data_IF_743916621482
#
_entry.id   IF_743916621482
#
_cell.length_a   1.000
_cell.length_b   1.000
_cell.length_c   1.000
_cell.angle_alpha   90.00
_cell.angle_beta   90.00
_cell.angle_gamma   90.00
#
_symmetry.space_group_name_H-M   'P 1'
#
loop_
_entity.id
_entity.type
_entity.pdbx_description
1 polymer ?
#
# COMPACT_ATOMS: atom_id res chain seq x y z
N UNK A 1 -16.30 -48.98 79.38
CA UNK A 1 -14.56 -48.71 79.24
C UNK A 1 -14.49 -48.99 77.57
N UNK A 2 -14.82 -48.79 76.24
CA UNK A 2 -14.36 -49.21 75.21
C UNK A 2 -13.28 -47.65 74.39
N UNK A 3 -11.75 -48.83 74.48
CA UNK A 3 -11.01 -47.96 73.91
C UNK A 3 -10.84 -47.55 72.48
N UNK A 4 -11.21 -46.24 72.39
CA UNK A 4 -11.46 -45.78 70.86
C UNK A 4 -10.11 -45.65 70.29
N UNK A 5 -9.44 -46.20 69.60
CA UNK A 5 -8.51 -46.01 69.00
C UNK A 5 -8.04 -45.64 68.05
N UNK A 6 -7.52 -44.04 68.29
CA UNK A 6 -7.45 -42.85 67.42
C UNK A 6 -6.73 -43.31 66.21
N UNK A 7 -6.56 -43.41 64.90
CA UNK A 7 -5.94 -44.29 63.60
C UNK A 7 -4.58 -43.09 63.64
N UNK A 8 -3.60 -43.93 63.33
CA UNK A 8 -2.46 -43.00 63.45
C UNK A 8 -2.13 -42.39 62.83
N UNK A 9 -1.47 -41.21 62.70
CA UNK A 9 -1.26 -39.71 62.60
C UNK A 9 -0.31 -40.61 61.27
N UNK A 10 -0.40 -40.38 60.00
CA UNK A 10 0.75 -40.62 58.65
C UNK A 10 1.38 -39.50 59.10
N UNK A 11 2.85 -39.50 59.76
CA UNK A 11 3.91 -38.64 59.81
C UNK A 11 4.26 -39.04 58.47
N UNK A 12 4.16 -37.49 57.56
CA UNK A 12 5.31 -37.65 56.34
C UNK A 12 6.63 -37.85 56.43
N UNK A 13 7.11 -38.89 56.43
CA UNK A 13 8.77 -38.72 56.44
C UNK A 13 9.78 -38.24 55.43
N UNK A 14 10.09 -37.41 55.66
CA UNK A 14 10.86 -36.20 54.68
C UNK A 14 12.09 -36.51 54.82
N UNK A 15 12.54 -37.35 55.97
CA UNK A 15 14.10 -37.80 56.01
C UNK A 15 14.77 -39.00 54.69
N UNK A 16 13.78 -39.79 54.18
CA UNK A 16 14.37 -40.91 53.26
C UNK A 16 14.23 -40.07 52.21
N UNK A 17 15.74 -40.65 51.48
CA UNK A 17 15.79 -40.41 49.83
C UNK A 17 15.23 -40.22 48.94
N UNK A 18 13.94 -41.13 48.95
CA UNK A 18 12.64 -41.31 48.35
C UNK A 18 11.85 -40.28 48.24
N UNK A 19 11.52 -39.40 49.58
CA UNK A 19 11.04 -38.72 49.30
C UNK A 19 11.89 -37.21 49.34
N UNK A 20 13.29 -37.13 49.60
CA UNK A 20 14.21 -35.86 48.74
C UNK A 20 13.89 -36.16 47.23
N UNK A 21 13.84 -37.09 46.71
CA UNK A 21 13.75 -37.25 45.19
C UNK A 21 12.10 -36.71 45.04
N UNK A 22 11.62 -36.61 45.78
CA UNK A 22 10.03 -36.63 44.63
C UNK A 22 9.81 -34.87 45.59
N UNK A 23 10.66 -34.49 46.00
CA UNK A 23 10.79 -33.33 46.72
C UNK A 23 11.31 -32.01 44.97
N UNK A 24 12.52 -33.15 45.29
CA UNK A 24 13.50 -32.68 43.77
C UNK A 24 12.82 -32.42 42.29
N UNK A 25 11.99 -33.55 42.24
CA UNK A 25 11.07 -33.48 40.58
C UNK A 25 9.75 -32.42 40.96
N UNK A 26 9.38 -31.92 42.02
CA UNK A 26 8.18 -31.17 42.38
C UNK A 26 8.71 -29.83 42.17
N UNK A 27 10.14 -29.57 42.49
CA UNK A 27 10.65 -28.28 42.37
C UNK A 27 11.09 -28.63 40.70
N UNK A 28 11.66 -28.92 40.15
CA UNK A 28 11.69 -29.27 38.67
C UNK A 28 10.99 -28.93 38.06
N UNK A 29 9.69 -29.37 38.31
CA UNK A 29 8.60 -29.10 37.63
C UNK A 29 8.15 -27.70 37.76
N UNK A 30 8.30 -27.27 38.98
CA UNK A 30 8.07 -25.77 39.40
C UNK A 30 8.77 -24.67 38.53
N UNK A 31 10.10 -25.13 38.76
CA UNK A 31 11.32 -24.23 37.89
C UNK A 31 10.55 -24.41 36.67
N UNK A 32 10.73 -25.44 35.70
CA UNK A 32 9.74 -25.39 34.70
C UNK A 32 8.71 -24.77 34.13
N UNK A 33 7.54 -25.07 34.79
CA UNK A 33 6.46 -23.67 34.94
C UNK A 33 6.56 -22.22 35.17
N UNK A 34 7.37 -22.18 35.83
CA UNK A 34 7.21 -20.77 35.93
C UNK A 34 8.59 -19.81 34.78
N UNK A 35 9.50 -20.88 34.51
CA UNK A 35 10.06 -20.96 32.88
C UNK A 35 9.59 -20.70 32.07
N UNK A 36 8.16 -21.75 31.79
CA UNK A 36 7.07 -21.37 30.50
C UNK A 36 6.03 -20.14 30.70
N UNK A 37 6.03 -19.52 32.19
CA UNK A 37 5.11 -18.15 31.92
C UNK A 37 5.70 -17.15 31.87
N UNK A 38 7.28 -17.15 32.61
CA UNK A 38 8.06 -16.00 32.14
C UNK A 38 8.49 -15.37 30.19
N UNK A 39 8.78 -17.36 30.25
CA UNK A 39 8.78 -17.38 28.92
C UNK A 39 7.79 -16.73 27.54
N UNK A 40 6.37 -17.20 28.38
CA UNK A 40 4.74 -16.88 27.74
C UNK A 40 4.84 -15.35 28.10
N UNK A 41 5.01 -14.60 28.81
CA UNK A 41 4.94 -13.49 28.77
C UNK A 41 6.03 -12.56 28.29
N UNK A 42 7.56 -13.16 28.00
CA UNK A 42 8.63 -12.49 27.31
C UNK A 42 8.29 -12.52 25.83
N UNK A 43 7.28 -13.80 25.40
CA UNK A 43 7.66 -13.82 23.72
C UNK A 43 5.86 -13.06 23.43
N UNK A 44 4.67 -13.05 24.48
CA UNK A 44 3.68 -12.16 24.12
C UNK A 44 4.04 -10.39 24.59
N UNK A 45 5.23 -9.95 25.14
CA UNK A 45 5.95 -8.54 25.24
C UNK A 45 6.12 -8.47 24.25
N UNK A 46 7.41 -9.39 23.56
CA UNK A 46 7.93 -9.40 22.25
C UNK A 46 7.41 -8.84 21.17
N UNK A 47 6.31 -10.03 20.77
CA UNK A 47 5.03 -9.55 19.80
C UNK A 47 4.46 -8.61 19.49
N UNK A 48 4.18 -8.08 20.86
CA UNK A 48 3.52 -6.73 21.25
C UNK A 48 4.91 -5.26 20.55
N UNK A 49 5.91 -5.71 21.19
CA UNK A 49 6.97 -5.23 20.72
C UNK A 49 7.57 -4.68 19.21
N UNK A 50 7.08 -5.84 17.99
CA UNK A 50 7.64 -5.74 16.94
C UNK A 50 6.20 -5.52 16.38
N UNK A 51 5.24 -5.76 16.51
CA UNK A 51 3.75 -5.08 15.92
C UNK A 51 3.94 -3.56 16.10
N UNK A 52 4.23 -2.81 17.68
CA UNK A 52 4.31 -1.48 17.58
C UNK A 52 5.18 -0.60 16.94
N UNK A 53 6.72 -1.88 16.72
CA UNK A 53 7.70 -1.07 15.80
C UNK A 53 7.27 -1.20 14.47
N UNK A 54 6.55 -2.29 14.12
CA UNK A 54 6.26 -2.34 12.63
C UNK A 54 4.78 -0.71 12.37
N UNK A 55 4.12 -0.80 13.11
CA UNK A 55 3.38 0.25 12.77
C UNK A 55 3.74 1.85 12.65
N UNK A 56 4.53 1.81 14.03
CA UNK A 56 5.44 2.95 13.91
C UNK A 56 6.04 3.52 12.64
N UNK A 57 7.11 2.69 12.07
CA UNK A 57 8.03 2.54 10.92
C UNK A 57 7.38 2.47 9.64
N UNK A 58 5.70 1.74 9.77
CA UNK A 58 5.11 2.30 8.43
C UNK A 58 4.64 3.28 8.46
N UNK A 59 4.25 4.08 9.63
CA UNK A 59 4.10 5.62 9.72
C UNK A 59 4.59 6.74 9.52
N UNK A 60 6.03 6.49 9.85
CA UNK A 60 7.13 7.06 9.83
C UNK A 60 7.23 8.52 8.18
N UNK A 61 6.56 7.47 7.42
CA UNK A 61 6.55 8.38 5.93
C UNK A 61 5.33 9.24 5.80
N UNK A 62 4.50 9.67 7.18
CA UNK A 62 3.13 10.27 6.41
C UNK A 62 3.52 11.64 6.85
N UNK A 63 4.64 11.46 7.82
CA UNK A 63 5.18 12.63 8.63
C UNK A 63 6.13 14.03 7.63
N UNK A 64 5.99 13.38 6.43
CA UNK A 64 6.75 13.65 5.35
C UNK A 64 6.27 14.11 3.84
N UNK A 65 5.90 15.28 3.17
CA UNK A 65 5.34 15.41 1.66
C UNK A 65 5.98 15.84 1.29
N UNK A 66 5.97 15.59 -0.55
CA UNK A 66 6.98 16.54 -1.45
C UNK A 66 5.84 17.64 -1.88
N UNK A 67 6.51 18.64 -1.97
CA UNK A 67 5.80 19.99 -2.59
C UNK A 67 7.07 19.82 -4.22
N UNK A 68 6.14 20.81 -5.04
CA UNK A 68 6.97 21.00 -6.47
C UNK A 68 6.79 22.73 -6.56
N UNK A 69 8.06 22.95 -6.39
CA UNK A 69 8.69 24.43 -6.52
C UNK A 69 7.84 25.36 -7.62
N UNK A 70 6.92 25.80 -7.81
CA UNK A 70 6.56 26.20 -9.77
C UNK A 70 6.04 27.60 -9.24
N UNK A 71 7.12 28.10 -10.40
CA UNK A 71 6.76 29.57 -10.96
C UNK A 71 5.35 29.80 -11.53
N UNK A 72 4.76 31.02 -10.79
CA UNK A 72 3.60 30.85 -11.30
C UNK A 72 3.02 32.52 -11.54
N UNK A 73 2.49 32.71 -12.52
CA UNK A 73 1.96 33.69 -12.94
C UNK A 73 0.59 34.02 -12.59
N UNK A 74 0.52 35.23 -11.66
CA UNK A 74 -0.66 35.06 -11.01
C UNK A 74 -1.95 36.32 -12.39
N UNK A 75 -2.52 35.68 -12.96
CA UNK A 75 -3.21 36.45 -14.16
C UNK A 75 -4.23 37.07 -13.63
N UNK A 76 -4.64 38.78 -13.97
CA UNK A 76 -5.26 39.54 -13.18
C UNK A 76 -7.12 38.93 -13.99
N UNK A 77 -6.58 38.29 -15.44
CA UNK A 77 -7.87 37.60 -16.11
C UNK A 77 -8.45 36.63 -15.28
N UNK A 78 -7.86 35.87 -14.46
CA UNK A 78 -7.96 34.65 -14.11
C UNK A 78 -8.67 34.14 -12.54
N UNK A 79 -8.38 35.40 -11.47
CA UNK A 79 -8.86 35.66 -10.32
C UNK A 79 -9.01 37.02 -9.89
N UNK A 80 -9.12 37.79 -10.79
CA UNK A 80 -9.98 38.90 -10.53
C UNK A 80 -10.02 39.88 -11.51
N UNK A 81 -11.11 39.51 -12.55
CA UNK A 81 -11.07 39.96 -13.98
C UNK A 81 -11.69 41.53 -13.71
N UNK A 82 -12.21 42.10 -12.67
CA UNK A 82 -12.56 43.03 -12.10
C UNK A 82 -11.94 44.42 -11.65
N UNK A 83 -10.62 43.58 -11.13
CA UNK A 83 -9.51 44.11 -10.26
C UNK A 83 -10.23 45.16 -8.92
N UNK A 84 -11.53 44.71 -8.40
CA UNK A 84 -11.64 45.15 -7.41
C UNK A 84 -10.91 44.83 -5.49
N UNK A 85 -10.07 43.35 -6.00
CA UNK A 85 -8.92 43.47 -4.68
C UNK A 85 -10.03 43.23 -3.71
N UNK A 86 -10.64 42.35 -4.05
CA UNK A 86 -11.51 42.05 -2.45
C UNK A 86 -10.89 40.70 -2.37
N UNK A 87 -10.93 40.67 -0.79
CA UNK A 87 -10.86 39.23 -0.76
C UNK A 87 -11.51 38.08 -0.49
N UNK A 88 -12.77 38.31 -0.43
CA UNK A 88 -14.04 37.40 -0.85
C UNK A 88 -14.06 37.10 -2.74
N UNK A 89 -13.64 38.32 -3.47
CA UNK A 89 -13.77 37.83 -5.08
C UNK A 89 -12.55 36.91 -5.30
N UNK A 90 -11.54 37.36 -5.07
CA UNK A 90 -9.95 36.82 -5.32
C UNK A 90 -10.33 35.07 -5.08
N UNK A 91 -10.54 34.60 -3.41
CA UNK A 91 -10.97 33.29 -2.97
C UNK A 91 -11.61 32.82 -3.67
N UNK A 92 -12.32 33.70 -5.15
CA UNK A 92 -13.13 32.37 -6.41
C UNK A 92 -12.50 32.35 -7.39
N UNK A 93 -11.43 32.61 -7.38
CA UNK A 93 -10.68 33.12 -8.77
C UNK A 93 -10.07 31.39 -8.77
N UNK A 94 -9.66 30.99 -10.18
CA UNK A 94 -9.49 29.44 -10.77
C UNK A 94 -7.92 29.80 -10.61
N UNK A 95 -7.51 29.03 -9.11
CA UNK A 95 -5.91 29.04 -9.07
C UNK A 95 -5.22 27.74 -9.44
N UNK A 96 -5.80 26.83 -9.25
CA UNK A 96 -5.89 25.26 -9.98
C UNK A 96 -5.21 25.56 -11.09
N UNK A 97 -6.47 26.39 -12.16
CA UNK A 97 -5.66 26.32 -13.48
C UNK A 97 -4.07 27.14 -13.56
N UNK A 98 -4.10 28.14 -12.64
CA UNK A 98 -2.79 28.79 -13.14
C UNK A 98 -1.64 28.13 -12.17
N UNK A 99 -1.94 27.36 -11.46
CA UNK A 99 -0.78 26.17 -11.16
C UNK A 99 -0.48 24.92 -12.10
N UNK A 100 -1.62 24.57 -12.57
CA UNK A 100 -1.38 23.48 -13.92
C UNK A 100 -0.65 24.12 -14.99
N UNK A 101 -0.96 25.05 -15.22
CA UNK A 101 -0.34 25.91 -16.41
C UNK A 101 1.01 26.11 -16.53
N UNK A 102 1.23 26.28 -14.68
CA UNK A 102 2.42 26.66 -14.81
C UNK A 102 3.33 25.05 -14.44
N UNK A 103 2.83 23.66 -14.18
CA UNK A 103 3.06 22.86 -14.55
C UNK A 103 3.46 22.34 -15.83
N UNK A 104 2.57 22.70 -16.91
CA UNK A 104 2.26 21.97 -18.45
C UNK A 104 3.35 23.14 -18.77
N UNK A 105 4.24 24.23 -18.59
CA UNK A 105 5.04 24.94 -19.41
C UNK A 105 5.82 24.21 -19.40
N UNK A 106 6.42 23.59 -18.10
CA UNK A 106 7.55 22.65 -17.93
C UNK A 106 7.72 21.63 -18.84
N UNK A 107 6.28 21.15 -20.19
CA UNK A 107 6.35 19.95 -20.01
C UNK A 107 5.61 20.28 -21.52
N UNK A 108 6.12 21.24 -22.43
CA UNK A 108 6.03 21.67 -23.89
C UNK A 108 5.46 20.58 -24.84
N UNK A 109 6.52 19.64 -24.80
CA UNK A 109 6.06 18.16 -25.63
C UNK A 109 4.64 17.26 -25.40
N UNK A 110 3.82 17.85 -24.02
CA UNK A 110 3.01 17.11 -23.64
C UNK A 110 1.59 17.81 -24.83
N UNK A 111 1.57 17.59 -25.83
CA UNK A 111 -0.02 17.90 -26.48
C UNK A 111 -1.52 17.13 -26.32
N UNK A 112 -0.84 15.90 -25.99
CA UNK A 112 -2.37 15.13 -25.99
C UNK A 112 -3.46 15.17 -24.98
N UNK A 113 -4.07 15.53 -24.93
CA UNK A 113 -5.74 15.09 -24.09
C UNK A 113 -5.43 14.48 -22.48
N UNK A 114 -4.97 13.20 -22.72
CA UNK A 114 -5.02 12.01 -21.94
C UNK A 114 -3.36 12.71 -21.31
N UNK A 115 -2.23 12.74 -22.15
CA UNK A 115 -1.00 13.32 -21.47
C UNK A 115 -1.25 14.35 -20.18
N UNK A 116 -1.92 15.52 -20.84
CA UNK A 116 -2.13 16.26 -19.77
C UNK A 116 -3.00 16.30 -18.91
N UNK A 117 -3.98 15.62 -18.59
CA UNK A 117 -4.67 14.88 -17.71
C UNK A 117 -4.24 14.22 -16.98
N UNK A 118 -3.05 13.47 -17.20
CA UNK A 118 -1.81 12.71 -16.50
C UNK A 118 -1.25 13.97 -15.70
N UNK A 119 -0.56 14.45 -16.28
CA UNK A 119 0.26 16.07 -16.15
C UNK A 119 0.05 16.22 -14.99
N UNK A 120 -1.30 17.15 -15.13
CA UNK A 120 -2.17 17.76 -13.85
C UNK A 120 -2.77 16.93 -12.84
N UNK A 121 -2.54 15.66 -12.79
CA UNK A 121 -3.09 14.67 -11.60
C UNK A 121 -1.60 14.14 -10.80
N UNK A 122 -0.28 14.67 -11.64
CA UNK A 122 1.21 14.51 -10.76
C UNK A 122 0.59 15.65 -9.39
N UNK A 123 -0.27 16.81 -9.30
CA UNK A 123 -0.49 17.94 -8.29
C UNK A 123 -1.76 16.99 -7.81
N UNK A 124 -1.81 17.72 -6.24
CA UNK A 124 -3.05 17.59 -5.63
C UNK A 124 -3.56 18.46 -5.81
N UNK A 125 -5.29 17.90 -5.63
CA UNK A 125 -6.49 18.74 -6.10
C UNK A 125 -5.81 20.20 -4.93
N UNK A 126 -5.37 19.87 -3.94
CA UNK A 126 -4.82 21.40 -2.87
C UNK A 126 -3.63 22.24 -3.34
N UNK A 127 -3.20 21.53 -4.22
CA UNK A 127 -1.86 22.11 -4.75
C UNK A 127 -1.84 23.82 -4.78
N UNK A 128 -3.07 24.55 -5.44
CA UNK A 128 -3.49 26.16 -5.26
C UNK A 128 -3.88 26.60 -4.21
N UNK A 129 -4.28 25.75 -3.12
CA UNK A 129 -4.01 26.47 -1.71
C UNK A 129 -3.11 27.29 -1.09
N UNK A 130 -1.94 26.91 -1.33
CA UNK A 130 -0.64 27.66 -0.92
C UNK A 130 -0.41 29.12 -1.87
N UNK A 131 -1.21 29.19 -2.81
CA UNK A 131 -0.89 30.44 -3.78
C UNK A 131 -2.36 31.21 -3.31
N UNK A 132 -3.38 30.77 -3.61
CA UNK A 132 -4.46 31.59 -3.03
C UNK A 132 -4.56 32.24 -1.26
N UNK A 133 -3.66 31.47 -0.74
CA UNK A 133 -3.66 32.15 0.73
C UNK A 133 -2.85 33.18 0.81
N UNK A 134 -1.80 33.24 -0.23
CA UNK A 134 -1.11 34.14 -0.03
C UNK A 134 -1.24 35.11 -1.09
N UNK A 135 -2.33 34.92 -2.20
CA UNK A 135 -2.75 36.55 -3.11
C UNK A 135 -3.89 37.08 -2.31
N UNK A 136 -4.84 35.99 -1.64
CA UNK A 136 -5.73 36.77 -0.58
C UNK A 136 -4.91 37.65 0.49
N UNK A 137 -3.90 37.16 0.99
CA UNK A 137 -3.52 37.71 2.09
C UNK A 137 -2.61 39.21 1.33
N UNK A 138 -2.05 38.85 0.77
CA UNK A 138 -1.64 39.97 -0.25
C UNK A 138 -2.25 40.51 -1.91
N UNK A 139 -2.99 40.79 -1.97
CA UNK A 139 -3.57 41.35 -3.32
C UNK A 139 -2.91 41.93 -4.44
N UNK A 140 -1.90 42.90 -3.71
CA UNK A 140 -0.47 43.26 -4.48
C UNK A 140 0.15 41.84 -5.43
N UNK A 141 -0.30 40.68 -4.87
CA UNK A 141 0.67 40.05 -5.69
C UNK A 141 0.48 39.33 -7.19
N UNK A 142 -0.65 39.92 -7.41
CA UNK A 142 -1.52 39.77 -8.39
C UNK A 142 -1.06 40.55 -9.72
N UNK A 143 -0.89 39.97 -11.11
CA UNK A 143 0.63 40.15 -12.20
C UNK A 143 1.45 39.66 -12.07
N UNK A 144 2.02 39.32 -11.00
CA UNK A 144 3.49 39.13 -10.84
C UNK A 144 3.80 37.14 -11.20
N UNK A 145 4.72 37.16 -10.89
CA UNK A 145 5.49 35.74 -11.01
C UNK A 145 6.20 35.60 -9.89
N UNK A 146 5.36 34.45 -8.89
CA UNK A 146 6.07 34.13 -7.92
C UNK A 146 6.18 32.22 -8.00
N UNK A 147 6.92 32.46 -6.85
CA UNK A 147 7.54 30.35 -6.61
C UNK A 147 6.58 30.43 -5.03
N UNK A 148 5.70 29.27 -6.22
CA UNK A 148 4.81 28.99 -4.91
C UNK A 148 5.29 27.15 -4.97
N UNK A 149 4.92 26.61 -3.38
CA UNK A 149 5.16 25.25 -3.02
C UNK A 149 3.98 24.83 -3.89
N UNK A 150 3.65 23.94 -4.91
CA UNK A 150 2.33 22.99 -5.21
C UNK A 150 2.42 21.66 -4.76
N UNK A 151 1.58 21.43 -3.81
CA UNK A 151 1.16 19.85 -3.16
C UNK A 151 1.21 18.85 -4.24
N UNK A 152 2.15 18.00 -4.23
CA UNK A 152 1.98 16.64 -5.38
C UNK A 152 1.04 15.92 -4.63
N UNK A 153 0.14 15.22 -5.61
CA UNK A 153 -0.73 13.87 -5.28
C UNK A 153 0.24 12.89 -4.49
N UNK A 154 -1.05 12.02 -3.79
CA UNK A 154 -0.16 10.67 -3.23
C UNK A 154 0.03 10.06 -3.56
N UNK A 155 0.15 9.44 -5.01
CA UNK A 155 0.23 9.03 -6.44
C UNK A 155 2.06 9.63 -6.33
N UNK A 156 2.73 10.79 -6.39
CA UNK A 156 3.47 11.29 -7.24
C UNK A 156 4.49 11.26 -5.61
N UNK A 157 3.75 11.21 -4.31
CA UNK A 157 4.68 11.81 -3.64
C UNK A 157 5.56 10.51 -2.77
N UNK A 158 4.43 9.48 -2.56
CA UNK A 158 4.50 7.99 -2.86
C UNK A 158 5.73 7.28 -3.54
N UNK A 159 5.32 7.83 -4.83
CA UNK A 159 6.78 7.92 -5.99
C UNK A 159 8.15 7.98 -5.22
N UNK A 160 8.44 9.78 -4.72
CA UNK A 160 9.41 10.08 -4.29
C UNK A 160 9.81 9.29 -2.82
N UNK A 161 9.47 8.78 -1.90
CA UNK A 161 9.30 8.17 -0.99
C UNK A 161 9.59 6.70 -0.82
N UNK A 162 10.03 6.21 -2.51
CA UNK A 162 10.15 5.23 -2.94
C UNK A 162 9.01 3.81 -2.49
N UNK A 163 8.03 4.35 -2.34
CA UNK A 163 6.87 3.47 -1.91
C UNK A 163 6.05 2.92 -3.15
N UNK A 164 5.97 2.07 -3.53
CA UNK A 164 5.02 1.53 -4.45
C UNK A 164 5.75 0.64 -5.45
N UNK A 165 6.97 0.58 -5.82
CA UNK A 165 7.64 0.08 -6.69
C UNK A 165 9.41 0.03 -6.57
N UNK A 166 10.28 -1.05 -6.61
CA UNK A 166 11.48 -1.45 -6.49
C UNK A 166 12.36 -0.71 -7.54
N UNK A 167 12.55 0.17 -7.44
CA UNK A 167 13.75 0.83 -8.64
C UNK A 167 15.20 0.88 -8.50
N UNK A 168 15.49 -0.08 -9.47
CA UNK A 168 16.88 -0.72 -9.81
C UNK A 168 17.12 0.33 -10.88
N UNK A 169 18.43 1.32 -10.53
CA UNK A 169 19.41 1.96 -11.28
C UNK A 169 20.62 1.18 -11.60
N UNK A 170 20.70 1.24 -12.68
CA UNK A 170 22.38 0.13 -13.11
C UNK A 170 22.93 1.19 -14.42
N UNK A 171 24.48 1.59 -13.88
CA UNK A 171 25.22 2.51 -15.05
C UNK A 171 25.47 1.63 -16.59
N UNK A 172 25.20 2.24 -17.01
CA UNK A 172 25.56 1.58 -18.89
C UNK A 172 27.48 1.38 -18.68
N UNK A 173 27.45 -0.22 -18.84
CA UNK A 173 28.63 -0.24 -18.66
C UNK A 173 29.86 0.23 -20.51
N UNK A 174 28.18 0.02 -21.05
CA UNK A 174 29.04 0.13 -22.93
C UNK A 174 28.61 1.25 -23.38
N UNK A 175 29.47 1.80 -24.85
CA UNK A 175 29.04 2.63 -25.35
C UNK A 175 28.14 2.77 -25.86
N UNK A 176 26.32 3.66 -25.64
CA UNK A 176 25.44 3.09 -26.22
C UNK A 176 25.25 4.14 -27.23
N UNK A 177 24.73 3.53 -28.59
CA UNK A 177 24.74 4.29 -29.93
C UNK A 177 22.88 4.38 -30.28
N UNK A 178 22.40 5.52 -30.76
CA UNK A 178 21.24 6.11 -30.57
C UNK A 178 20.87 5.70 -32.15
N UNK A 179 19.83 5.50 -32.60
CA UNK A 179 18.83 5.51 -34.18
C UNK A 179 18.33 6.81 -34.47
N UNK A 180 17.63 7.76 -33.19
CA UNK A 180 17.32 8.81 -33.28
C UNK A 180 17.11 9.32 -31.79
N UNK A 181 16.30 10.62 -31.70
CA UNK A 181 16.21 11.49 -30.92
C UNK A 181 15.07 11.43 -30.59
N UNK A 182 13.76 11.40 -31.02
CA UNK A 182 12.38 11.52 -30.88
C UNK A 182 11.33 9.79 -31.46
N UNK A 183 10.12 9.62 -30.72
CA UNK A 183 9.28 8.36 -31.50
C UNK A 183 10.36 7.36 -30.82
N UNK A 184 9.84 6.40 -31.80
CA UNK A 184 10.79 4.92 -31.34
C UNK A 184 11.85 4.94 -31.83
N UNK A 185 12.69 4.92 -30.92
CA UNK A 185 14.17 4.52 -31.10
C UNK A 185 15.19 3.03 -31.28
N UNK A 186 15.94 3.16 -31.13
CA UNK A 186 16.74 1.68 -31.26
C UNK A 186 17.99 2.54 -30.36
N UNK A 187 18.15 1.64 -29.39
CA UNK A 187 19.58 1.93 -28.69
C UNK A 187 20.50 0.17 -28.49
N UNK A 188 21.40 0.19 -29.04
CA UNK A 188 22.57 -0.22 -29.09
C UNK A 188 23.79 -0.17 -28.29
N UNK A 189 23.91 -1.42 -27.39
CA UNK A 189 25.04 -1.06 -26.87
C UNK A 189 26.79 -1.84 -27.04
N UNK A 190 27.72 -1.39 -26.81
CA UNK A 190 29.10 -2.07 -27.67
C UNK A 190 29.09 -2.99 -25.75
N UNK A 191 28.79 -3.21 -25.27
CA UNK A 191 28.80 -3.72 -23.54
C UNK A 191 27.55 -4.80 -23.44
N UNK A 192 27.44 -6.28 -22.53
CA UNK A 192 26.89 -6.48 -22.11
C UNK A 192 26.07 -6.37 -21.03
N UNK A 193 25.68 -5.02 -21.44
CA UNK A 193 24.15 -4.44 -20.71
C UNK A 193 23.07 -4.97 -20.71
N UNK A 194 22.36 -5.32 -21.73
CA UNK A 194 21.03 -6.17 -21.60
C UNK A 194 21.10 -7.68 -21.45
N UNK A 195 21.93 -7.95 -21.71
CA UNK A 195 22.21 -9.78 -21.96
C UNK A 195 21.96 -10.44 -20.73
N UNK A 196 22.17 -9.68 -19.46
CA UNK A 196 21.46 -9.94 -17.89
C UNK A 196 20.13 -10.25 -18.03
N UNK A 197 19.72 -9.22 -18.71
CA UNK A 197 18.43 -8.24 -18.28
C UNK A 197 17.55 -9.21 -19.25
N UNK A 198 17.63 -9.37 -20.86
CA UNK A 198 16.81 -10.40 -21.15
C UNK A 198 16.78 -11.69 -20.56
N UNK A 199 18.05 -12.15 -20.55
CA UNK A 199 17.83 -13.51 -19.45
C UNK A 199 16.81 -13.47 -18.11
N UNK A 200 16.27 -12.92 -17.58
CA UNK A 200 15.61 -12.03 -16.29
C UNK A 200 14.54 -12.38 -16.69
N UNK A 201 14.06 -11.54 -17.81
CA UNK A 201 12.66 -11.04 -18.37
C UNK A 201 12.53 -12.83 -18.57
N UNK A 202 12.94 -13.11 -19.77
CA UNK A 202 12.71 -14.69 -19.96
C UNK A 202 12.10 -15.32 -18.90
N UNK A 203 12.79 -15.26 -18.15
CA UNK A 203 12.91 -16.16 -16.62
C UNK A 203 11.54 -15.60 -16.24
N UNK A 204 10.78 -14.56 -16.22
CA UNK A 204 10.01 -14.24 -15.31
C UNK A 204 8.96 -14.64 -16.13
N UNK A 205 8.66 -14.62 -17.64
CA UNK A 205 7.78 -15.19 -18.31
C UNK A 205 7.27 -16.76 -18.13
N UNK A 206 8.76 -17.39 -17.65
CA UNK A 206 7.98 -18.84 -17.28
C UNK A 206 7.55 -18.74 -15.83
N UNK A 207 7.93 -18.11 -14.89
CA UNK A 207 7.87 -18.35 -13.57
C UNK A 207 6.16 -18.02 -13.40
N UNK A 208 5.63 -16.98 -14.74
CA UNK A 208 4.08 -16.25 -14.85
C UNK A 208 3.41 -17.19 -15.44
N UNK A 209 3.79 -18.05 -16.48
CA UNK A 209 3.01 -19.17 -17.14
C UNK A 209 2.77 -20.02 -15.91
N UNK A 210 3.78 -20.02 -15.27
CA UNK A 210 3.71 -21.62 -14.10
C UNK A 210 2.31 -20.80 -13.01
N UNK A 211 2.74 -20.01 -12.71
CA UNK A 211 1.25 -18.96 -11.28
C UNK A 211 0.15 -19.16 -12.52
N UNK A 212 -0.11 -18.81 -13.71
CA UNK A 212 -1.50 -18.63 -14.25
C UNK A 212 -1.59 -20.16 -14.25
N UNK A 213 -0.87 -21.33 -14.81
CA UNK A 213 -1.32 -22.45 -14.56
C UNK A 213 -2.25 -23.39 -13.74
N UNK A 214 -1.40 -22.51 -12.33
CA UNK A 214 -1.31 -23.01 -11.48
C UNK A 214 -3.19 -22.40 -10.46
N UNK A 215 -3.31 -21.39 -10.91
CA UNK A 215 -4.43 -20.88 -10.69
C UNK A 215 -5.50 -21.18 -11.47
N UNK A 216 -5.32 -21.42 -12.24
CA UNK A 216 -6.30 -22.11 -13.69
C UNK A 216 -6.66 -23.20 -13.37
N UNK A 217 -5.68 -24.33 -12.55
CA UNK A 217 -6.52 -25.33 -12.13
C UNK A 217 -6.89 -25.20 -10.82
N UNK A 218 -6.57 -24.33 -10.03
CA UNK A 218 -7.24 -24.02 -8.94
C UNK A 218 -8.88 -23.83 -8.96
N UNK A 219 -8.95 -22.65 -10.10
CA UNK A 219 -10.29 -22.32 -10.68
C UNK A 219 -10.94 -23.41 -10.81
N UNK A 220 -10.45 -24.14 -11.74
CA UNK A 220 -10.62 -25.04 -12.82
C UNK A 220 -11.69 -26.11 -11.49
N UNK A 221 -10.63 -26.75 -10.45
CA UNK A 221 -11.62 -27.54 -9.71
C UNK A 221 -12.72 -26.68 -8.74
N UNK A 222 -12.82 -25.31 -8.36
CA UNK A 222 -14.14 -24.49 -7.90
C UNK A 222 -15.27 -24.80 -9.40
N UNK A 223 -14.99 -24.78 -10.52
CA UNK A 223 -15.69 -24.83 -11.84
C UNK A 223 -16.37 -26.27 -11.43
N UNK A 224 -15.62 -27.70 -11.04
CA UNK A 224 -15.71 -28.69 -10.96
C UNK A 224 -17.15 -29.10 -9.82
N UNK A 225 -16.58 -28.45 -8.77
CA UNK A 225 -17.84 -28.29 -7.80
C UNK A 225 -18.86 -27.64 -7.46
N UNK A 226 -18.63 -26.43 -8.61
CA UNK A 226 -20.04 -25.77 -8.75
C UNK A 226 -21.28 -26.34 -9.76
N UNK A 227 -20.46 -27.02 -10.87
CA UNK A 227 -21.21 -28.10 -11.64
C UNK A 227 -21.89 -29.44 -10.94
N UNK A 228 -20.72 -29.81 -10.25
CA UNK A 228 -21.60 -30.89 -9.13
C UNK A 228 -22.80 -30.38 -8.21
N UNK A 229 -22.56 -29.04 -7.82
CA UNK A 229 -23.50 -28.27 -6.57
C UNK A 229 -25.08 -28.11 -7.38
N UNK A 230 -24.79 -27.77 -8.75
CA UNK A 230 -25.50 -27.47 -10.10
C UNK A 230 -26.39 -28.58 -10.40
N UNK A 231 -26.15 -30.00 -10.44
CA UNK A 231 -26.28 -31.69 -11.04
C UNK A 231 -27.11 -31.76 -9.37
N UNK A 232 -26.84 -31.65 -8.62
CA UNK A 232 -27.66 -32.03 -7.46
C UNK A 232 -28.72 -31.45 -7.46
N UNK A 233 -28.70 -29.88 -7.16
CA UNK A 233 -29.87 -28.76 -7.52
C UNK A 233 -31.00 -29.40 -8.34
N UNK A 234 -30.43 -29.94 -9.90
CA UNK A 234 -31.22 -30.13 -11.08
C UNK A 234 -32.21 -31.23 -10.58
N UNK A 235 -31.23 -32.73 -9.94
CA UNK A 235 -31.75 -33.78 -9.28
C UNK A 235 -33.18 -33.50 -8.34
N UNK A 236 -32.74 -32.35 -7.06
CA UNK A 236 -33.74 -32.01 -6.12
C UNK A 236 -34.88 -31.33 -6.67
N UNK A 237 -34.10 -30.60 -7.78
CA UNK A 237 -35.73 -29.87 -8.57
C UNK A 237 -36.67 -30.53 -9.32
N UNK A 238 -36.17 -32.18 -10.04
CA UNK A 238 -36.62 -32.97 -10.26
C UNK A 238 -37.66 -33.92 -9.95
N UNK A 239 -37.35 -34.27 -8.58
CA UNK A 239 -37.65 -35.11 -7.32
C UNK A 239 -38.93 -34.01 -6.68
N UNK A 240 -38.76 -32.12 -6.57
CA UNK A 240 -39.77 -31.42 -6.06
C UNK A 240 -40.41 -30.82 -7.34
N UNK A 241 -40.55 -31.30 -8.34
CA UNK A 241 -41.77 -31.19 -9.20
C UNK A 241 -42.78 -32.65 -9.36
N UNK A 242 -42.07 -33.25 -8.52
CA UNK A 242 -43.51 -34.75 -8.46
C UNK A 242 -43.81 -34.10 -7.27
N UNK A 243 -43.34 -33.61 -5.87
CA UNK A 243 -43.98 -33.76 -4.57
C UNK A 243 -44.85 -31.86 -4.49
N UNK A 244 -44.70 -30.93 -5.73
CA UNK A 244 -45.04 -29.79 -5.98
C UNK A 244 -44.86 -28.48 -5.18
N UNK A 245 -43.28 -28.85 -4.61
CA UNK A 245 -42.56 -27.62 -3.46
C UNK A 245 -41.34 -27.39 -4.65
N UNK A 246 -41.43 -26.58 -6.06
CA UNK A 246 -40.63 -25.96 -6.42
C UNK A 246 -39.14 -24.49 -6.17
N UNK A 247 -39.30 -24.27 -4.76
CA UNK A 247 -39.20 -23.46 -4.12
C UNK A 247 -37.67 -22.93 -4.12
N UNK A 248 -37.73 -22.34 -4.90
CA UNK A 248 -36.37 -21.12 -5.33
C UNK A 248 -35.17 -22.06 -5.72
N UNK A 249 -35.71 -23.29 -6.40
CA UNK A 249 -34.48 -24.35 -6.71
C UNK A 249 -34.20 -23.64 -8.50
N UNK A 250 -34.59 -23.07 -9.16
CA UNK A 250 -34.22 -22.73 -10.41
C UNK A 250 -33.74 -21.41 -10.06
N UNK A 251 -33.75 -20.50 -9.18
CA UNK A 251 -32.98 -19.35 -9.27
C UNK A 251 -31.91 -19.82 -8.86
N UNK A 252 -31.84 -21.13 -7.65
CA UNK A 252 -30.06 -21.35 -7.38
C UNK A 252 -29.47 -21.79 -8.34
N UNK A 253 -29.80 -23.06 -9.15
CA UNK A 253 -29.33 -23.62 -10.25
C UNK A 253 -28.57 -22.49 -11.50
N UNK A 254 -29.86 -21.74 -12.27
CA UNK A 254 -29.45 -20.52 -12.75
C UNK A 254 -27.88 -19.69 -12.23
N UNK A 255 -28.30 -19.47 -10.85
CA UNK A 255 -27.35 -18.60 -10.33
C UNK A 255 -25.88 -19.29 -10.26
N UNK A 256 -25.74 -20.89 -9.98
CA UNK A 256 -24.74 -22.03 -9.43
C UNK A 256 -24.05 -21.93 -11.00
N UNK A 257 -24.89 -21.70 -11.96
CA UNK A 257 -24.48 -22.30 -13.38
C UNK A 257 -24.27 -20.85 -14.31
N UNK A 258 -24.48 -20.00 -13.61
CA UNK A 258 -23.65 -18.23 -14.40
C UNK A 258 -22.16 -18.19 -13.13
N UNK A 259 -21.91 -18.68 -12.38
CA UNK A 259 -21.02 -18.90 -11.76
C UNK A 259 -20.24 -19.96 -12.44
N UNK A 260 -20.32 -20.92 -12.11
CA UNK A 260 -19.31 -22.17 -13.03
C UNK A 260 -19.19 -21.52 -14.73
N UNK A 261 -20.32 -20.88 -15.40
CA UNK A 261 -19.55 -20.38 -16.71
C UNK A 261 -19.00 -19.37 -16.63
N UNK A 262 -18.80 -18.36 -15.79
CA UNK A 262 -18.10 -17.49 -15.59
C UNK A 262 -16.73 -17.87 -14.95
N UNK A 263 -16.41 -18.34 -13.93
CA UNK A 263 -15.18 -18.94 -13.51
C UNK A 263 -14.84 -20.10 -14.72
N UNK A 264 -15.16 -21.05 -15.75
CA UNK A 264 -15.12 -22.00 -16.67
C UNK A 264 -14.32 -20.88 -17.75
N UNK A 265 -14.80 -19.27 -18.18
CA UNK A 265 -14.28 -17.78 -19.13
C UNK A 265 -12.82 -18.07 -18.50
N UNK A 266 -12.84 -17.74 -17.63
CA UNK A 266 -11.37 -17.32 -16.53
C UNK A 266 -10.78 -18.55 -16.58
N UNK A 267 -11.12 -19.92 -16.32
CA UNK A 267 -9.90 -20.62 -16.57
C UNK A 267 -9.48 -20.69 -18.26
N UNK A 268 -10.05 -20.99 -19.25
CA UNK A 268 -9.62 -20.58 -21.03
C UNK A 268 -9.27 -19.78 -20.48
N UNK A 269 -9.10 -18.12 -20.63
CA UNK A 269 -8.32 -17.10 -20.56
C UNK A 269 -6.85 -17.34 -19.55
N UNK A 270 -6.89 -18.06 -18.35
CA UNK A 270 -5.46 -18.02 -17.90
C UNK A 270 -4.48 -19.19 -18.85
N UNK A 271 -5.61 -20.49 -19.28
CA UNK A 271 -4.78 -21.32 -19.56
C UNK A 271 -4.26 -20.87 -21.42
N UNK A 272 -5.24 -19.89 -22.07
CA UNK A 272 -4.19 -19.14 -23.17
C UNK A 272 -3.56 -18.48 -22.87
N UNK A 273 -2.99 -17.40 -22.32
CA UNK A 273 -2.15 -16.35 -21.75
C UNK A 273 -1.27 -17.69 -21.59
N UNK A 274 -1.52 -18.72 -20.48
CA UNK A 274 0.37 -18.87 -19.65
C UNK A 274 0.67 -20.22 -20.77
N UNK A 275 -0.26 -20.24 -21.93
CA UNK A 275 0.41 -21.12 -22.95
C UNK A 275 1.47 -19.81 -24.06
N UNK A 276 1.01 -18.49 -23.73
CA UNK A 276 1.31 -17.59 -24.87
C UNK A 276 2.76 -17.03 -24.49
N UNK A 277 2.66 -16.94 -22.86
CA UNK A 277 3.47 -17.19 -21.67
C UNK A 277 4.82 -17.68 -22.39
N UNK A 278 4.30 -19.50 -22.17
CA UNK A 278 5.63 -20.16 -22.61
C UNK A 278 6.20 -20.56 -23.52
N UNK A 279 5.58 -19.93 -24.44
CA UNK A 279 5.76 -20.43 -26.18
C UNK A 279 6.86 -18.90 -26.40
N UNK A 280 6.40 -17.94 -26.02
CA UNK A 280 7.91 -16.87 -25.74
C UNK A 280 9.03 -17.05 -25.49
N UNK A 281 8.67 -17.73 -23.76
CA UNK A 281 9.87 -18.23 -22.91
C UNK A 281 10.78 -19.09 -24.27
N UNK A 282 9.82 -20.27 -25.14
CA UNK A 282 10.53 -21.32 -25.54
C UNK A 282 11.17 -20.49 -26.92
N UNK A 283 10.89 -19.22 -27.16
CA UNK A 283 11.12 -18.53 -28.65
C UNK A 283 12.96 -18.27 -28.50
N UNK A 284 13.49 -18.93 -29.46
CA UNK A 284 15.04 -18.93 -28.81
C UNK A 284 15.48 -17.78 -29.98
N UNK A 285 14.64 -16.75 -30.57
CA UNK A 285 14.89 -15.66 -30.98
C UNK A 285 16.00 -14.35 -30.57
N UNK A 286 16.37 -14.39 -29.66
CA UNK A 286 17.56 -13.87 -29.02
C UNK A 286 16.33 -12.47 -28.43
N UNK A 287 15.59 -11.90 -29.01
CA UNK A 287 14.58 -10.67 -28.34
C UNK A 287 13.45 -11.13 -28.01
N UNK A 288 12.39 -10.08 -26.84
CA UNK A 288 11.71 -10.33 -26.43
C UNK A 288 11.07 -9.05 -26.30
N UNK A 289 9.82 -8.92 -26.31
CA UNK A 289 8.68 -7.66 -26.03
C UNK A 289 8.31 -7.81 -25.09
N UNK A 290 8.66 -5.91 -24.41
CA UNK A 290 8.34 -5.92 -23.19
C UNK A 290 6.59 -5.53 -23.43
N UNK A 291 5.20 -6.62 -22.69
CA UNK A 291 4.39 -5.97 -22.34
C UNK A 291 4.09 -5.72 -21.08
N UNK A 292 2.26 -4.50 -20.68
CA UNK A 292 2.59 -3.84 -19.74
C UNK A 292 2.43 -4.68 -18.18
N UNK A 293 2.58 -6.27 -18.62
CA UNK A 293 2.31 -7.11 -17.40
C UNK A 293 3.59 -7.49 -17.03
N UNK A 294 4.84 -6.85 -17.74
CA UNK A 294 6.08 -7.53 -17.33
C UNK A 294 6.57 -6.19 -16.91
N UNK A 295 7.85 -6.41 -16.13
CA UNK A 295 8.57 -5.23 -15.43
C UNK A 295 8.95 -4.30 -16.30
N UNK A 296 8.79 -2.65 -16.35
CA UNK A 296 9.01 -1.74 -17.14
C UNK A 296 10.89 -1.56 -16.74
N UNK A 297 11.44 -1.32 -17.70
CA UNK A 297 12.83 -0.60 -18.65
C UNK A 297 12.79 0.22 -19.11
N UNK A 298 13.26 1.31 -18.41
CA UNK A 298 13.39 2.44 -18.79
C UNK A 298 14.95 2.90 -19.14
N UNK A 299 15.43 3.70 -19.88
CA UNK A 299 16.97 3.74 -20.38
C UNK A 299 17.00 5.34 -20.21
N UNK A 300 17.63 5.66 -19.51
CA UNK A 300 17.90 7.12 -19.18
C UNK A 300 19.15 7.22 -19.91
N UNK A 301 19.37 8.26 -20.78
CA UNK A 301 20.15 8.49 -21.59
C UNK A 301 20.37 10.00 -22.25
N UNK A 302 21.28 10.99 -22.40
CA UNK A 302 21.43 12.35 -23.01
C UNK A 302 20.00 13.16 -22.63
N UNK A 303 19.98 12.86 -21.32
CA UNK A 303 19.10 13.36 -20.34
C UNK A 303 17.57 13.63 -21.05
N UNK A 304 17.48 12.18 -21.86
CA UNK A 304 15.91 11.75 -22.04
C UNK A 304 15.79 10.51 -21.33
N UNK A 305 14.61 10.13 -21.77
CA UNK A 305 14.09 8.82 -21.26
C UNK A 305 13.32 8.05 -21.93
N UNK A 306 13.74 6.64 -22.13
CA UNK A 306 13.28 5.57 -23.34
C UNK A 306 12.94 4.42 -22.78
N UNK A 307 11.21 4.00 -23.24
CA UNK A 307 10.43 2.98 -22.43
C UNK A 307 11.09 1.95 -23.49
N UNK A 308 11.45 0.45 -23.47
CA UNK A 308 12.14 -0.54 -23.63
C UNK A 308 10.45 -0.84 -23.98
N UNK A 309 10.22 -1.02 -25.46
CA UNK A 309 9.51 -1.86 -25.95
C UNK A 309 9.40 -3.61 -26.62
N UNK A 310 11.11 -3.67 -26.52
CA UNK A 310 11.68 -5.02 -26.96
C UNK A 310 12.98 -4.38 -26.42
N UNK A 311 13.45 -6.26 -25.96
CA UNK A 311 14.80 -5.95 -25.15
C UNK A 311 15.46 -7.34 -26.08
N UNK A 312 16.73 -7.50 -26.15
CA UNK A 312 17.38 -8.27 -27.35
C UNK A 312 19.20 -8.38 -25.88
N UNK A 313 20.23 -9.24 -26.21
CA UNK A 313 21.27 -9.36 -25.86
C UNK A 313 22.27 -7.89 -25.98
N UNK A 314 21.98 -7.15 -27.39
CA UNK A 314 23.00 -6.03 -27.94
C UNK A 314 22.10 -4.61 -27.42
N UNK A 315 21.09 -4.85 -27.17
CA UNK A 315 19.89 -3.46 -26.95
C UNK A 315 18.53 -3.19 -26.30
N UNK A 316 18.14 -2.37 -27.14
CA UNK A 316 16.50 -2.00 -26.83
C UNK A 316 16.06 -1.48 -27.74
N UNK A 317 14.82 -1.59 -27.94
CA UNK A 317 13.78 -0.49 -29.12
C UNK A 317 12.39 -0.50 -27.89
N UNK A 318 12.38 1.12 -28.38
CA UNK A 318 11.48 1.65 -27.02
C UNK A 318 10.95 2.96 -28.04
N UNK A 319 9.79 3.55 -27.03
CA UNK A 319 9.34 4.78 -26.49
C UNK A 319 9.98 5.71 -26.31
N UNK A 320 10.46 7.23 -26.86
CA UNK A 320 10.87 8.37 -26.22
C UNK A 320 9.63 8.78 -25.39
N UNK A 321 9.74 8.69 -24.18
CA UNK A 321 9.33 9.51 -23.01
C UNK A 321 9.11 10.75 -22.53
N UNK A 322 10.48 10.77 -22.30
CA UNK A 322 11.10 12.23 -22.87
C UNK A 322 12.32 12.38 -23.82
N UNK A 323 11.79 13.85 -24.27
CA UNK A 323 12.84 13.96 -25.66
C UNK A 323 14.34 14.05 -25.11
N UNK A 324 15.11 13.54 -25.98
CA UNK A 324 16.81 13.36 -25.44
C UNK A 324 17.29 14.79 -26.38
N UNK A 325 18.07 14.90 -24.90
CA UNK A 325 18.80 16.40 -25.61
C UNK A 325 19.87 16.33 -26.66
N UNK A 326 19.76 15.30 -27.27
CA UNK A 326 21.33 14.51 -28.14
C UNK A 326 20.91 13.24 -29.13
N UNK A 327 21.68 13.01 -30.02
CA UNK A 327 21.24 11.51 -30.31
C UNK A 327 22.69 10.97 -30.43
N UNK A 328 23.86 12.00 -29.99
CA UNK A 328 25.39 11.81 -30.09
C UNK A 328 25.52 10.37 -28.79
N UNK A 329 26.89 9.80 -29.35
CA UNK A 329 26.69 8.14 -28.74
C UNK A 329 27.37 8.15 -27.00
N UNK A 330 26.24 7.96 -26.44
CA UNK A 330 26.88 7.88 -24.99
C UNK A 330 27.39 6.91 -24.20
N UNK A 331 28.93 7.85 -23.34
CA UNK A 331 30.05 7.34 -22.78
C UNK A 331 29.29 6.21 -22.01
N UNK A 332 30.56 4.88 -21.49
CA UNK A 332 29.97 4.54 -20.35
C UNK A 332 29.99 5.49 -18.97
N UNK A 333 28.78 5.22 -18.42
CA UNK A 333 28.88 5.90 -16.77
C UNK A 333 28.11 7.34 -17.07
N UNK A 334 27.16 7.79 -18.17
CA UNK A 334 26.85 8.61 -18.36
C UNK A 334 25.15 8.92 -19.17
N UNK A 335 25.20 7.15 -19.11
CA UNK A 335 23.80 6.66 -19.14
C UNK A 335 23.21 5.55 -18.17
N UNK A 336 22.13 5.40 -18.33
CA UNK A 336 21.83 4.23 -17.05
C UNK A 336 20.33 3.24 -17.63
N UNK A 337 20.33 1.97 -17.26
CA UNK A 337 19.20 1.73 -17.35
C UNK A 337 17.99 1.61 -15.41
N UNK A 338 16.95 2.10 -15.89
CA UNK A 338 16.02 2.01 -14.98
C UNK A 338 15.18 0.81 -14.97
N UNK A 339 14.89 -0.17 -14.34
CA UNK A 339 14.53 -1.24 -14.03
C UNK A 339 13.25 -1.02 -12.77
N UNK A 340 11.97 -1.31 -13.28
CA UNK A 340 10.76 -1.15 -12.14
C UNK A 340 10.48 -2.43 -11.92
N UNK A 341 10.79 -3.18 -10.95
CA UNK A 341 10.29 -4.55 -10.57
C UNK A 341 8.69 -4.68 -10.62
N UNK A 342 7.52 -3.44 -10.12
CA UNK A 342 6.41 -3.69 -10.63
C UNK A 342 5.93 -3.52 -11.63
N UNK A 343 5.17 -4.29 -12.97
CA UNK A 343 5.00 -4.25 -13.87
C UNK A 343 3.79 -2.63 -14.06
N UNK A 344 3.83 -2.22 -15.08
CA UNK A 344 3.25 -0.95 -14.94
C UNK A 344 1.73 -1.12 -14.35
N UNK A 345 0.81 -1.94 -15.17
CA UNK A 345 -0.59 -2.01 -14.58
C UNK A 345 -0.93 -2.17 -13.45
N UNK A 346 0.08 -2.60 -12.22
CA UNK A 346 -0.13 -3.23 -11.10
C UNK A 346 0.60 -1.59 -9.97
N UNK A 347 1.27 -0.72 -10.64
CA UNK A 347 1.67 0.14 -10.16
C UNK A 347 0.55 1.51 -10.07
N UNK A 348 0.73 2.29 -9.10
CA UNK A 348 0.03 3.54 -9.12
C UNK A 348 0.06 4.66 -9.91
N UNK A 349 1.60 4.91 -10.57
CA UNK A 349 2.16 5.81 -11.59
C UNK A 349 2.35 5.18 -12.23
N UNK A 350 2.44 5.48 -13.45
CA UNK A 350 2.15 4.85 -14.91
C UNK A 350 3.76 5.49 -15.64
N UNK A 351 4.30 4.44 -16.25
CA UNK A 351 5.82 5.30 -16.82
C UNK A 351 5.78 6.38 -17.76
N UNK A 352 4.40 6.77 -18.30
CA UNK A 352 4.52 8.49 -18.57
C UNK A 352 5.17 9.48 -17.20
N UNK A 353 3.71 8.98 -16.33
CA UNK A 353 4.10 9.90 -14.74
C UNK A 353 5.85 10.20 -14.36
N UNK A 354 6.54 8.47 -14.24
CA UNK A 354 7.67 8.61 -13.87
C UNK A 354 8.24 9.28 -14.81
N UNK A 355 8.12 8.91 -16.18
CA UNK A 355 9.27 10.24 -16.81
C UNK A 355 8.87 11.41 -16.24
N UNK A 356 7.85 12.30 -16.45
CA UNK A 356 7.91 13.04 -15.95
C UNK A 356 8.35 13.36 -14.17
N UNK A 357 7.89 12.70 -13.61
CA UNK A 357 8.76 12.79 -11.88
C UNK A 357 10.00 12.46 -11.91
N UNK A 358 10.70 12.04 -12.27
CA UNK A 358 12.21 12.23 -12.96
C UNK A 358 13.00 12.79 -13.23
N UNK A 359 11.94 14.17 -14.18
CA UNK A 359 12.63 15.11 -14.45
C UNK A 359 12.54 16.22 -13.81
N UNK A 360 11.40 16.27 -12.86
CA UNK A 360 10.80 17.14 -12.19
C UNK A 360 11.95 17.04 -10.94
N UNK A 361 12.42 15.73 -10.57
CA UNK A 361 14.05 15.60 -9.22
C UNK A 361 15.03 16.28 -9.92
N UNK A 362 15.49 15.80 -11.38
CA UNK A 362 16.85 16.16 -11.86
C UNK A 362 16.81 17.73 -11.82
N UNK A 363 15.54 18.48 -12.14
CA UNK A 363 15.53 19.78 -12.21
C UNK A 363 15.57 20.45 -11.05
N UNK A 364 15.53 19.68 -9.52
CA UNK A 364 15.53 20.06 -8.12
C UNK A 364 14.99 21.09 -8.26
N UNK A 365 13.42 20.57 -8.81
CA UNK A 365 11.71 22.06 -8.09
C UNK A 365 11.20 20.98 -6.94
N UNK A 366 11.87 19.75 -6.36
CA UNK A 366 11.09 18.70 -5.92
C UNK A 366 11.26 19.20 -4.17
N UNK A 367 10.84 19.46 -3.76
CA UNK A 367 10.78 19.20 -1.79
C UNK A 367 10.78 18.72 -1.25
N UNK A 368 11.31 18.33 0.16
CA UNK A 368 10.56 17.22 0.97
C UNK A 368 10.30 18.03 1.90
N UNK A 369 9.13 18.08 2.71
CA UNK A 369 8.61 18.94 4.02
C UNK A 369 7.92 18.10 4.71
N UNK A 370 8.06 18.91 5.99
CA UNK A 370 7.30 18.08 7.05
C UNK A 370 5.62 18.77 6.93
N UNK A 371 5.00 17.35 6.91
CA UNK A 371 3.72 17.36 7.24
C UNK A 371 2.73 17.79 8.11
N UNK A 372 2.87 19.31 8.36
CA UNK A 372 2.02 19.39 9.76
C UNK A 372 0.37 19.21 9.68
N UNK A 373 0.22 19.52 7.70
CA UNK A 373 -0.87 19.20 8.04
C UNK A 373 -1.70 17.70 8.41
N UNK A 374 -0.90 16.84 8.55
CA UNK A 374 -1.43 15.74 8.86
C UNK A 374 -1.98 15.56 10.35
N UNK A 375 -1.53 16.50 11.11
CA UNK A 375 -1.82 16.93 12.52
C UNK A 375 -3.35 17.75 12.50
N UNK A 376 -3.33 18.57 11.69
CA UNK A 376 -4.14 20.02 11.87
C UNK A 376 -5.54 19.44 11.02
N UNK A 377 -5.43 19.02 9.78
CA UNK A 377 -6.63 18.42 9.23
C UNK A 377 -7.21 17.45 9.70
N UNK A 378 -8.24 17.49 9.07
CA UNK A 378 -9.36 16.60 9.42
C UNK A 378 -9.57 15.76 8.02
N UNK A 379 -10.57 14.29 8.42
CA UNK A 379 -10.44 13.74 7.28
C UNK A 379 -11.05 13.64 5.55
N UNK A 380 -10.09 13.27 4.61
CA UNK A 380 -10.69 13.94 3.33
C UNK A 380 -10.42 12.52 2.45
N UNK A 381 -10.76 12.90 1.52
CA UNK A 381 -11.50 11.76 -0.03
C UNK A 381 -9.59 12.04 -0.30
N UNK A 382 -9.10 12.84 -0.40
CA UNK A 382 -7.61 12.61 -1.07
C UNK A 382 -6.80 12.47 0.36
N UNK A 383 -5.74 11.24 -0.01
CA UNK A 383 -5.08 10.36 1.06
C UNK A 383 -4.20 11.71 1.35
N UNK A 384 -3.20 12.25 0.60
CA UNK A 384 -2.54 13.87 0.95
C UNK A 384 -2.62 15.29 1.77
N UNK A 385 -4.03 15.39 1.89
CA UNK A 385 -5.04 16.33 2.87
C UNK A 385 -5.74 15.62 3.45
N UNK A 386 -5.43 14.21 3.89
CA UNK A 386 -6.37 13.96 4.90
C UNK A 386 -5.36 13.81 6.01
N UNK A 387 -5.78 13.98 7.01
CA UNK A 387 -5.02 13.97 8.56
C UNK A 387 -6.00 13.48 9.74
N UNK A 388 -5.02 13.42 10.87
CA UNK A 388 -5.63 12.64 12.02
C UNK A 388 -6.52 13.38 13.30
N UNK A 389 -6.59 14.49 12.81
CA UNK A 389 -7.20 15.25 14.08
C UNK A 389 -8.71 14.55 14.83
N UNK A 390 -9.18 14.28 13.89
CA UNK A 390 -10.11 13.60 13.86
C UNK A 390 -10.62 12.75 14.82
N UNK A 391 -9.56 11.76 14.48
CA UNK A 391 -9.64 10.41 15.06
C UNK A 391 -8.71 10.89 16.69
N UNK A 392 -7.33 11.75 16.56
CA UNK A 392 -7.13 12.53 18.31
C UNK A 392 -8.18 13.07 18.59
N UNK A 393 -8.58 14.26 18.51
CA UNK A 393 -9.84 14.64 19.05
C UNK A 393 -11.01 13.31 19.50
N UNK A 394 -11.62 12.32 18.70
CA UNK A 394 -12.37 11.66 19.11
C UNK A 394 -11.88 10.06 20.50
N UNK A 395 -10.93 9.53 19.84
CA UNK A 395 -9.78 9.35 20.74
C UNK A 395 -9.82 9.57 22.22
N UNK A 396 -9.14 10.95 22.05
CA UNK A 396 -8.87 11.63 22.95
C UNK A 396 -10.68 12.22 24.53
N UNK A 397 -11.64 12.83 23.41
CA UNK A 397 -12.57 12.61 24.30
C UNK A 397 -12.82 11.34 24.50
N UNK A 398 -12.78 10.41 24.31
CA UNK A 398 -13.82 8.98 24.81
C UNK A 398 -12.50 8.24 25.88
N UNK A 399 -11.44 8.54 26.25
CA UNK A 399 -10.75 8.61 26.79
C UNK A 399 -11.02 9.78 28.04
N UNK A 400 -11.38 10.96 27.80
CA UNK A 400 -11.49 11.57 29.11
C UNK A 400 -13.27 11.74 29.65
N UNK A 401 -14.36 11.01 28.70
CA UNK A 401 -15.63 10.51 28.86
C UNK A 401 -15.30 9.48 29.78
N UNK A 402 -14.95 8.33 29.58
CA UNK A 402 -14.75 7.54 29.98
C UNK A 402 -13.92 7.34 31.43
N UNK A 403 -12.91 7.97 31.44
CA UNK A 403 -12.04 8.32 32.56
C UNK A 403 -13.21 9.55 33.91
N UNK A 404 -13.72 10.64 33.05
CA UNK A 404 -14.95 11.29 33.50
C UNK A 404 -16.11 10.74 34.59
N UNK A 405 -16.26 9.57 34.30
CA UNK A 405 -17.51 8.41 34.65
C UNK A 405 -16.47 6.82 35.22
N UNK A 406 -15.98 6.64 34.84
CA UNK A 406 -15.35 5.30 35.45
C UNK A 406 -14.33 5.87 36.89
N UNK A 407 -14.07 6.93 36.94
CA UNK A 407 -12.95 7.62 38.17
C UNK A 407 -14.20 7.64 39.26
N UNK A 408 -15.18 8.85 38.77
CA UNK A 408 -16.04 9.14 40.29
C UNK A 408 -16.81 7.66 40.08
N UNK A 409 -17.77 6.92 39.59
CA UNK A 409 -18.54 5.27 39.82
C UNK A 409 -17.66 4.59 40.55
N UNK A 410 -16.29 4.17 40.34
CA UNK A 410 -15.58 3.38 40.25
C UNK A 410 -14.97 3.67 42.24
N UNK A 411 -14.46 4.70 42.74
CA UNK A 411 -14.31 5.59 44.07
C UNK A 411 -15.70 5.39 44.86
N UNK A 412 -16.61 5.96 44.24
CA UNK A 412 -17.75 6.02 44.85
C UNK A 412 -18.25 4.27 45.50
N UNK A 413 -18.45 3.39 44.32
CA UNK A 413 -18.64 2.12 44.33
C UNK A 413 -17.37 1.52 45.64
N UNK A 414 -16.39 1.54 45.69
CA UNK A 414 -15.24 1.23 46.41
C UNK A 414 -15.57 1.69 47.85
N UNK A 415 -15.93 3.02 48.07
CA UNK A 415 -16.50 3.64 49.34
C UNK A 415 -17.63 3.29 49.59
N UNK A 416 -18.75 2.69 49.21
CA UNK A 416 -19.53 1.87 49.85
C UNK A 416 -19.62 0.94 49.86
N UNK A 417 -18.60 0.19 49.39
CA UNK A 417 -18.20 -1.57 49.91
C UNK A 417 -17.71 -1.52 50.94
N UNK A 418 -16.87 -0.53 50.96
CA UNK A 418 -15.85 -0.36 52.05
C UNK A 418 -16.67 0.07 53.42
N UNK A 419 -17.41 1.15 53.42
CA UNK A 419 -17.94 1.71 54.36
C UNK A 419 -19.49 1.48 55.03
N UNK A 420 -19.90 1.27 54.11
CA UNK A 420 -21.79 1.03 54.35
C UNK A 420 -22.14 -0.23 53.54
N UNK A 421 -21.42 -1.43 53.13
CA UNK A 421 -21.83 -2.24 52.48
C UNK A 421 -22.42 -3.58 54.11
N UNK A 422 -23.21 -4.22 53.70
CA UNK A 422 -23.20 -5.19 54.57
C UNK A 422 -22.52 -6.83 54.52
N UNK A 423 -21.78 -7.60 54.93
CA UNK A 423 -21.27 -8.45 54.99
C UNK A 423 -22.33 -9.60 54.43
N UNK A 424 -22.74 -10.06 52.89
CA UNK A 424 -23.80 -11.07 52.51
C UNK A 424 -23.15 -11.54 51.21
N UNK A 425 -23.55 -12.57 50.76
CA UNK A 425 -23.18 -13.39 49.78
C UNK A 425 -22.77 -12.50 48.52
N UNK A 426 -23.47 -11.50 48.29
CA UNK A 426 -24.12 -10.37 47.34
C UNK A 426 -22.59 -9.80 47.09
N UNK A 427 -22.60 -9.00 47.88
CA UNK A 427 -21.59 -8.21 48.82
C UNK A 427 -19.74 -9.21 47.95
N UNK A 428 -19.81 -10.41 48.86
CA UNK A 428 -18.94 -11.12 48.47
C UNK A 428 -18.86 -11.19 46.73
N UNK A 429 -19.60 -11.72 46.18
CA UNK A 429 -19.78 -12.00 44.93
C UNK A 429 -19.67 -10.45 43.98
N UNK A 430 -19.93 -9.57 44.48
CA UNK A 430 -19.38 -8.08 43.81
C UNK A 430 -17.61 -8.37 43.99
N UNK A 431 -17.35 -8.25 45.11
CA UNK A 431 -16.06 -7.68 45.22
C UNK A 431 -15.05 -8.94 44.53
N UNK A 432 -15.56 -10.16 44.48
CA UNK A 432 -14.66 -11.32 43.97
C UNK A 432 -14.80 -10.81 42.17
N UNK A 433 -15.76 -10.89 41.83
CA UNK A 433 -15.61 -9.64 40.48
C UNK A 433 -14.90 -8.87 39.98
N UNK A 434 -14.96 -7.63 40.61
CA UNK A 434 -14.41 -6.45 40.76
C UNK A 434 -12.61 -6.87 40.82
N UNK A 435 -12.41 -7.56 41.63
CA UNK A 435 -11.15 -8.25 41.58
C UNK A 435 -10.65 -9.21 40.34
N UNK A 436 -11.22 -9.99 39.78
CA UNK A 436 -11.76 -11.01 38.57
C UNK A 436 -11.35 -9.65 37.43
N UNK A 437 -11.85 -9.05 37.04
CA UNK A 437 -11.80 -7.78 35.89
C UNK A 437 -10.48 -6.98 36.41
N UNK A 438 -9.94 -6.72 37.33
CA UNK A 438 -9.07 -6.01 37.77
C UNK A 438 -7.68 -6.89 37.40
N UNK A 439 -8.18 -8.35 37.62
CA UNK A 439 -6.42 -9.65 37.77
C UNK A 439 -6.48 -9.48 36.00
N UNK A 440 -7.27 -9.56 34.51
CA UNK A 440 -7.04 -9.92 33.68
C UNK A 440 -6.44 -8.79 32.40
N UNK A 441 -5.04 -9.23 32.39
CA UNK A 441 -4.58 -7.58 31.31
C UNK A 441 -5.27 -7.54 29.97
#
# INVERSE_FOLDING_TARGET
MTDVTIPAVRTIDVATDAARARIRARYRAETRFKFYGIAAIGITALFLAVVLADILIKGIPAFTQHDLSLQVKVDPAEIDPQGTRDPAVIRGGDFQLLVRNALRAQFPEVTDRAGRRLLDGILSSGASDVLRERVVADPALIGQTIVVPALLSDDADLYYKGLGTRILRIPGEGTATLSGADGEITIRTSGKDFAERTVEVKRLLSVRARAERTEAARLARVVASANARKAALEASLAEARNSGRIGGLEERIKATAGEAESLSQRVKQLEESAAALQARFEDQSGGEALTPELPSLLVAINGGLVKATEIDSSGIKGNVLLPLKSDAEAKPGSWQIVAYSTPEGDRRVSDREVAWLERLRESDVVESKFNWAFFTSGDSREPELAGIRGALVGSALTLLVTLGLCVPFGVAGAIYLEEFAPKNRLTELIEVNINNLAAVP
#
